data_IF_975971477895
#
_entry.id   IF_975971477895
#
_cell.length_a   1.000
_cell.length_b   1.000
_cell.length_c   1.000
_cell.angle_alpha   90.00
_cell.angle_beta   90.00
_cell.angle_gamma   90.00
#
_symmetry.space_group_name_H-M   'P 1'
#
loop_
_entity.id
_entity.type
_entity.pdbx_description
1 polymer ?
#
# COMPACT_ATOMS: atom_id res chain seq x y z
N UNK A 1 1.84 -9.30 -13.83
CA UNK A 1 3.64 -8.32 -13.64
C UNK A 1 3.13 -7.65 -12.48
N UNK A 2 4.04 -7.13 -12.00
CA UNK A 2 3.73 -6.39 -10.84
C UNK A 2 2.82 -5.12 -10.39
N UNK A 3 2.75 -4.80 -12.14
CA UNK A 3 1.63 -3.82 -12.48
C UNK A 3 -0.14 -4.11 -12.22
N UNK A 4 -0.26 -5.89 -13.03
CA UNK A 4 -1.56 -6.08 -12.56
C UNK A 4 -1.77 -6.77 -11.41
N UNK A 5 -0.89 -6.51 -10.52
CA UNK A 5 -1.13 -6.89 -9.06
C UNK A 5 -1.44 -5.93 -8.32
N UNK A 6 -1.24 -4.18 -9.07
CA UNK A 6 -1.05 -3.23 -8.93
C UNK A 6 -2.82 -2.60 -8.79
N UNK A 7 -3.19 -2.61 -9.97
CA UNK A 7 -4.05 -2.82 -10.52
C UNK A 7 -5.56 -3.57 -10.03
N UNK A 8 -5.50 -4.77 -9.47
CA UNK A 8 -6.27 -5.46 -8.42
C UNK A 8 -6.42 -4.53 -7.22
N UNK A 9 -5.16 -4.16 -6.45
CA UNK A 9 -5.13 -3.55 -5.29
C UNK A 9 -6.21 -1.84 -5.52
N UNK A 10 -5.43 -1.94 -6.56
CA UNK A 10 -6.60 -0.16 -6.76
C UNK A 10 -8.32 -0.78 -6.61
N UNK A 11 -8.66 -1.18 -6.91
CA UNK A 11 -10.07 -2.10 -7.51
C UNK A 11 -10.96 -2.52 -6.08
N UNK A 12 -9.70 -3.02 -5.12
CA UNK A 12 -10.26 -3.58 -3.70
C UNK A 12 -10.37 -2.69 -2.49
N UNK A 13 -11.55 -3.03 -2.03
CA UNK A 13 -12.04 -2.43 -0.97
C UNK A 13 -10.77 -2.44 0.52
N UNK A 14 -10.27 -2.11 0.69
CA UNK A 14 -9.36 -2.04 1.66
C UNK A 14 -10.03 -2.18 2.91
N UNK A 15 -11.28 -1.89 2.99
CA UNK A 15 -11.92 -2.17 4.29
C UNK A 15 -12.44 -3.42 4.57
N UNK A 16 -12.67 -3.96 3.70
CA UNK A 16 -12.95 -5.64 4.10
C UNK A 16 -11.84 -6.56 4.04
N UNK A 17 -10.49 -6.24 3.69
CA UNK A 17 -9.21 -7.33 4.55
C UNK A 17 -9.01 -6.88 5.66
N UNK A 18 -9.12 -8.23 6.23
CA UNK A 18 -8.35 -8.67 7.33
C UNK A 18 -7.28 -8.03 7.62
N UNK A 19 -7.16 -8.00 9.08
CA UNK A 19 -5.69 -6.95 9.85
C UNK A 19 -4.25 -7.86 8.58
N UNK A 20 -4.19 -9.20 9.11
CA UNK A 20 -3.30 -9.85 8.90
C UNK A 20 -3.17 -9.82 6.97
N UNK A 21 -3.98 -9.73 6.49
CA UNK A 21 -3.83 -9.45 4.66
C UNK A 21 -3.38 -7.84 4.44
N UNK A 22 -3.94 -7.01 5.19
CA UNK A 22 -3.32 -6.02 5.02
C UNK A 22 -1.54 -5.83 5.17
N UNK A 23 -1.49 -6.85 6.72
CA UNK A 23 -0.39 -6.83 7.21
C UNK A 23 1.06 -7.34 5.57
N UNK A 24 0.38 -8.53 4.94
CA UNK A 24 0.92 -9.07 4.09
C UNK A 24 1.14 -8.07 2.76
N UNK A 25 0.26 -7.14 2.68
CA UNK A 25 -0.08 -6.48 1.55
C UNK A 25 1.06 -5.35 1.82
N UNK A 26 1.11 -4.82 2.85
CA UNK A 26 2.27 -3.49 3.40
C UNK A 26 3.56 -4.61 2.86
N UNK A 27 3.97 -5.58 3.23
CA UNK A 27 5.45 -6.49 3.28
C UNK A 27 5.60 -5.97 1.85
N UNK A 28 4.59 -6.80 0.77
CA UNK A 28 5.05 -7.05 -0.64
C UNK A 28 5.24 -5.47 -1.48
N UNK A 29 4.33 -4.31 -0.86
CA UNK A 29 4.97 -3.04 -1.66
C UNK A 29 6.05 -2.75 -0.90
N UNK A 30 6.29 -2.64 0.60
CA UNK A 30 7.68 -2.13 0.61
C UNK A 30 8.91 -2.93 0.45
N UNK A 31 8.55 -4.68 -0.27
CA UNK A 31 9.99 -5.11 -0.91
C UNK A 31 9.62 -4.64 -2.45
N UNK A 32 8.66 -4.33 -3.10
CA UNK A 32 8.57 -3.95 -4.43
C UNK A 32 9.12 -2.40 -4.61
N UNK A 33 8.74 -1.43 -3.37
CA UNK A 33 8.97 -0.06 -3.17
C UNK A 33 10.93 0.04 -3.01
N UNK A 34 11.41 -0.81 -2.85
CA UNK A 34 12.90 -0.85 -2.58
C UNK A 34 13.67 -1.04 -4.00
N UNK A 35 12.70 -2.09 -4.67
CA UNK A 35 13.05 -2.82 -5.79
C UNK A 35 13.21 -2.42 -7.30
N UNK A 36 12.01 -1.14 -7.10
CA UNK A 36 11.32 -0.52 -7.87
C UNK A 36 12.42 1.27 -8.47
N UNK A 37 12.79 1.27 -9.59
CA UNK A 37 13.00 2.61 -10.04
C UNK A 37 12.52 3.17 -10.87
N UNK A 38 11.48 3.05 -11.38
CA UNK A 38 10.07 3.85 -12.12
C UNK A 38 9.60 5.28 -10.75
N UNK A 39 9.35 6.57 -11.10
CA UNK A 39 9.10 7.31 -9.95
C UNK A 39 7.68 7.33 -9.96
N UNK A 40 6.97 7.25 -11.09
CA UNK A 40 5.85 6.82 -11.05
C UNK A 40 5.36 6.02 -10.37
N UNK A 41 6.09 4.78 -10.49
CA UNK A 41 5.26 3.48 -9.66
C UNK A 41 5.69 3.27 -7.93
N UNK A 42 6.84 4.22 -7.53
CA UNK A 42 7.04 4.32 -6.64
C UNK A 42 6.34 5.25 -5.39
N UNK A 43 5.49 6.50 -6.46
CA UNK A 43 4.56 7.05 -5.99
C UNK A 43 3.48 6.66 -5.62
N UNK A 44 2.97 5.76 -6.51
CA UNK A 44 1.72 4.40 -6.67
C UNK A 44 2.12 3.59 -5.56
N UNK A 45 3.41 3.03 -5.37
CA UNK A 45 3.42 1.79 -4.46
C UNK A 45 2.95 2.70 -3.11
N UNK A 46 3.75 4.13 -2.54
CA UNK A 46 4.06 4.46 -1.51
C UNK A 46 2.20 5.02 -1.15
N UNK A 47 1.55 5.48 -2.26
CA UNK A 47 0.27 5.98 -2.29
C UNK A 47 -0.96 4.76 -1.55
N UNK A 48 -0.54 3.39 -1.86
CA UNK A 48 -1.69 2.38 -1.80
C UNK A 48 -1.17 2.03 -0.46
N UNK A 49 0.40 1.96 0.25
CA UNK A 49 0.73 1.86 1.44
C UNK A 49 -0.26 2.92 2.79
N UNK A 50 0.20 3.92 2.14
CA UNK A 50 -0.89 4.90 2.92
C UNK A 50 -2.18 4.68 3.15
N UNK A 51 -2.85 3.87 1.98
CA UNK A 51 -4.41 3.56 2.14
C UNK A 51 -4.54 2.46 3.44
N UNK A 52 -3.34 1.68 3.00
CA UNK A 52 -3.36 0.62 4.29
C UNK A 52 -3.22 0.38 5.39
N UNK A 53 -2.70 2.12 5.96
CA UNK A 53 -2.51 2.51 7.27
C UNK A 53 -3.84 2.17 8.07
N UNK A 54 -4.11 1.86 9.11
CA UNK A 54 -5.32 1.85 9.67
C UNK A 54 -5.35 3.51 10.30
N UNK A 55 -6.47 4.22 9.86
CA UNK A 55 -6.94 5.49 9.92
C UNK A 55 -6.14 6.53 11.27
N UNK A 56 -6.26 5.70 12.37
CA UNK A 56 -5.88 6.04 13.95
C UNK A 56 -4.28 6.56 13.62
N UNK A 57 -3.47 6.23 12.45
CA UNK A 57 -2.13 6.35 12.35
C UNK A 57 -2.06 8.31 12.19
N UNK A 58 -2.43 8.58 11.09
CA UNK A 58 -2.83 9.92 10.68
C UNK A 58 -3.22 11.09 11.92
N UNK A 59 -3.19 10.50 12.87
CA UNK A 59 -4.09 11.36 13.79
C UNK A 59 -2.54 12.03 14.56
N UNK A 60 -2.02 10.94 14.56
CA UNK A 60 -0.36 11.29 15.45
C UNK A 60 0.54 12.23 14.86
N UNK A 61 0.05 13.00 13.83
CA UNK A 61 1.43 13.95 13.44
C UNK A 61 0.52 15.64 13.39
N UNK A 62 -0.30 15.39 14.60
CA UNK A 62 -1.10 16.96 14.65
C UNK A 62 -0.86 17.05 15.57
N UNK A 63 0.39 17.05 16.78
CA UNK A 63 0.28 17.88 17.98
C UNK A 63 1.55 18.94 18.14
#
# INVERSE_FOLDING_TARGET
MVVDYLYQLQGMDVNTLKWQERESFITVLNYLSQRERDPHLLSQIKNQMLRLLPKNTLSAQKK
#
